data_IF_178747315055
#
_entry.id   IF_178747315055
#
_cell.length_a   1.000
_cell.length_b   1.000
_cell.length_c   1.000
_cell.angle_alpha   90.00
_cell.angle_beta   90.00
_cell.angle_gamma   90.00
#
_symmetry.space_group_name_H-M   'P 1'
#
loop_
_entity.id
_entity.type
_entity.pdbx_description
1 polymer ?
#
# COMPACT_ATOMS: atom_id res chain seq x y z
N UNK A 1 -17.12 -6.17 -13.64
CA UNK A 1 -17.22 -7.18 -12.31
C UNK A 1 -16.54 -8.61 -12.20
N UNK A 2 -15.11 -8.05 -11.81
CA UNK A 2 -14.84 -9.68 -11.64
C UNK A 2 -14.61 -10.04 -9.92
N UNK A 3 -15.58 -11.32 -9.72
CA UNK A 3 -15.22 -11.37 -8.27
C UNK A 3 -14.11 -11.44 -7.39
N UNK A 4 -14.20 -11.89 -6.20
CA UNK A 4 -12.57 -11.59 -5.32
C UNK A 4 -12.01 -12.27 -5.80
N UNK A 5 -11.52 -13.52 -6.86
CA UNK A 5 -10.50 -14.22 -7.33
C UNK A 5 -10.02 -12.85 -8.55
N UNK A 6 -10.79 -11.98 -9.45
CA UNK A 6 -10.09 -10.95 -10.07
C UNK A 6 -9.39 -10.25 -9.23
N UNK A 7 -10.04 -9.31 -8.25
CA UNK A 7 -9.25 -8.54 -7.57
C UNK A 7 -8.24 -8.79 -7.01
N UNK A 8 -7.54 -10.26 -6.26
CA UNK A 8 -6.66 -10.37 -5.98
C UNK A 8 -5.99 -10.88 -7.11
N UNK A 9 -6.06 -11.33 -8.08
CA UNK A 9 -4.96 -11.19 -9.25
C UNK A 9 -4.88 -9.72 -10.04
N UNK A 10 -5.94 -8.06 -9.90
CA UNK A 10 -5.24 -7.44 -10.28
C UNK A 10 -4.36 -6.88 -9.31
N UNK A 11 -4.66 -7.34 -7.69
CA UNK A 11 -4.11 -6.79 -6.41
C UNK A 11 -2.20 -7.32 -7.09
N UNK A 12 -2.27 -8.52 -7.39
CA UNK A 12 -0.79 -9.04 -7.32
C UNK A 12 -0.05 -8.81 -9.18
N UNK A 13 -0.91 -8.00 -9.54
CA UNK A 13 -0.47 -7.75 -10.96
C UNK A 13 0.16 -6.23 -10.55
N UNK A 14 -0.67 -5.42 -9.46
CA UNK A 14 -0.46 -3.93 -9.24
C UNK A 14 0.79 -3.95 -8.59
N UNK A 15 0.79 -5.03 -7.23
CA UNK A 15 1.87 -5.37 -6.59
C UNK A 15 3.04 -5.49 -7.53
N UNK A 16 3.65 -6.62 -8.59
CA UNK A 16 3.88 -6.75 -8.97
C UNK A 16 4.81 -5.35 -10.04
N UNK A 17 3.90 -4.60 -10.58
CA UNK A 17 4.20 -3.28 -10.70
C UNK A 17 5.13 -1.88 -10.14
N UNK A 18 4.82 -2.36 -8.86
CA UNK A 18 5.67 -1.54 -7.83
C UNK A 18 6.68 -2.38 -7.05
N UNK A 19 7.14 -3.16 -7.88
CA UNK A 19 8.65 -3.81 -7.78
C UNK A 19 8.48 -4.70 -5.91
N UNK A 20 7.01 -4.85 -5.92
CA UNK A 20 6.78 -5.95 -4.66
C UNK A 20 6.43 -7.61 -5.58
N UNK A 21 7.17 -8.28 -4.94
CA UNK A 21 6.55 -9.87 -5.34
C UNK A 21 5.94 -10.07 -4.54
N UNK A 22 4.49 -10.64 -4.87
CA UNK A 22 3.33 -10.56 -4.71
C UNK A 22 3.30 -12.07 -3.21
N UNK A 23 4.34 -13.18 -3.43
CA UNK A 23 4.52 -14.15 -2.19
C UNK A 23 5.23 -13.68 -1.09
N UNK A 24 5.60 -12.44 -1.18
CA UNK A 24 5.98 -11.71 -0.02
C UNK A 24 5.07 -10.69 0.89
N UNK A 25 3.60 -11.02 0.29
CA UNK A 25 2.79 -10.64 0.99
C UNK A 25 1.77 -11.71 1.31
N UNK A 26 1.19 -12.18 2.94
CA UNK A 26 0.26 -12.85 3.42
C UNK A 26 -0.99 -12.84 2.71
N UNK A 27 -1.28 -13.97 2.43
CA UNK A 27 -2.86 -13.66 1.62
C UNK A 27 -4.06 -13.39 2.63
N UNK A 28 -3.79 -13.37 4.19
CA UNK A 28 -4.88 -12.41 4.75
C UNK A 28 -4.41 -11.47 4.58
N UNK A 29 -3.27 -10.35 4.50
CA UNK A 29 -3.57 -9.26 4.12
C UNK A 29 -3.30 -8.58 2.84
N UNK A 30 -3.20 -9.55 1.55
CA UNK A 30 -4.04 -9.26 0.74
C UNK A 30 -5.36 -9.34 0.47
N UNK A 31 -6.16 -9.85 1.27
CA UNK A 31 -7.79 -10.04 1.24
C UNK A 31 -7.99 -8.83 2.12
N UNK A 32 -7.25 -8.35 2.85
CA UNK A 32 -7.42 -7.07 4.06
C UNK A 32 -7.69 -5.91 2.73
N UNK A 33 -6.90 -5.67 1.76
CA UNK A 33 -6.07 -5.11 0.94
C UNK A 33 -7.94 -4.87 -0.14
N UNK A 34 -7.90 -5.79 -0.64
CA UNK A 34 -9.36 -5.99 -0.92
C UNK A 34 -10.57 -5.64 -0.85
N UNK A 35 -10.90 -5.72 0.11
CA UNK A 35 -11.65 -5.38 1.23
C UNK A 35 -11.54 -4.01 1.40
N UNK A 36 -10.63 -3.26 1.85
CA UNK A 36 -10.37 -1.79 2.07
C UNK A 36 -10.95 -1.09 0.44
N UNK A 37 -9.79 -1.87 -0.85
CA UNK A 37 -10.23 -1.33 -1.46
C UNK A 37 -12.20 -1.05 -1.89
N UNK A 38 -12.98 -1.83 -1.57
CA UNK A 38 -14.06 -2.25 -1.63
C UNK A 38 -15.34 -0.99 -0.74
N UNK A 39 -14.43 -1.07 0.30
CA UNK A 39 -14.96 -0.34 1.04
C UNK A 39 -14.63 1.07 0.75
N UNK A 40 -13.76 1.39 0.20
CA UNK A 40 -13.53 3.28 -0.13
C UNK A 40 -13.83 3.32 -1.59
N UNK A 41 -14.29 2.10 -2.46
CA UNK A 41 -14.90 2.31 -3.68
C UNK A 41 -15.84 1.32 -3.52
N UNK A 42 -16.92 1.70 -2.96
CA UNK A 42 -18.60 0.43 -3.53
C UNK A 42 -18.67 0.10 -4.76
N UNK A 43 -19.05 1.21 -5.53
CA UNK A 43 -18.68 0.97 -7.26
C UNK A 43 -16.86 0.40 -7.85
N UNK A 44 -17.29 0.51 -8.91
CA UNK A 44 -15.69 0.03 -10.03
C UNK A 44 -15.00 0.89 -9.48
N UNK A 45 -13.41 0.73 -8.75
CA UNK A 45 -12.44 1.71 -8.86
C UNK A 45 -12.23 2.38 -10.23
N UNK A 46 -11.62 3.54 -9.84
CA UNK A 46 -10.65 3.70 -11.06
C UNK A 46 -9.36 2.84 -11.56
N UNK A 47 -9.26 3.01 -12.99
CA UNK A 47 -8.07 1.78 -13.42
C UNK A 47 -7.35 1.92 -12.68
N UNK A 48 -6.19 3.35 -12.16
CA UNK A 48 -5.36 3.11 -11.54
C UNK A 48 -5.39 2.78 -10.18
N UNK A 49 -6.37 2.83 -9.62
CA UNK A 49 -6.67 2.93 -8.13
C UNK A 49 -5.73 1.40 -7.54
N UNK A 50 -5.38 0.33 -7.76
CA UNK A 50 -4.78 -0.85 -7.35
C UNK A 50 -3.04 -0.22 -7.48
N UNK A 51 -3.05 0.14 -8.77
CA UNK A 51 -1.62 0.75 -9.03
C UNK A 51 -1.20 2.10 -7.73
N UNK A 52 -1.73 2.64 -7.79
CA UNK A 52 -1.34 3.59 -6.74
C UNK A 52 -1.58 3.14 -5.61
N UNK A 53 -2.41 1.83 -4.65
CA UNK A 53 -2.17 1.91 -3.37
C UNK A 53 -1.02 0.82 -3.37
N UNK A 54 -0.61 0.18 -4.57
CA UNK A 54 0.29 -0.95 -4.51
C UNK A 54 1.91 0.22 -4.46
N UNK A 55 1.46 0.99 -5.01
CA UNK A 55 2.98 1.87 -4.85
C UNK A 55 3.10 2.10 -3.10
N UNK A 56 2.05 2.96 -2.31
CA UNK A 56 2.38 2.89 -0.92
C UNK A 56 2.47 2.17 -0.06
N UNK A 57 1.73 0.82 -0.82
CA UNK A 57 2.07 -0.18 -0.01
C UNK A 57 3.48 -0.87 0.07
N UNK A 58 4.46 -0.70 -1.23
CA UNK A 58 5.40 -1.18 -1.92
C UNK A 58 6.73 -0.46 -0.80
N UNK A 59 6.29 1.08 -1.01
CA UNK A 59 7.01 1.85 0.15
C UNK A 59 6.91 1.79 0.93
N UNK A 60 6.06 1.04 1.96
CA UNK A 60 5.34 0.97 3.36
C UNK A 60 6.86 -0.37 3.58
N UNK A 61 6.70 -1.18 2.64
CA UNK A 61 7.88 -2.65 2.95
C UNK A 61 9.06 -2.26 2.51
N UNK A 62 9.24 -1.88 1.35
CA UNK A 62 10.73 -1.58 0.80
C UNK A 62 11.89 -0.45 1.73
N UNK A 63 10.95 0.44 2.16
CA UNK A 63 11.41 1.82 2.48
C UNK A 63 11.98 2.71 1.59
N UNK A 64 12.62 4.37 1.80
CA UNK A 64 12.33 5.05 1.08
C UNK A 64 13.51 4.43 -0.19
N UNK A 65 15.42 4.21 0.14
CA UNK A 65 16.10 3.82 -0.66
C UNK A 65 15.68 2.91 -1.66
N UNK A 66 15.33 1.99 -0.85
CA UNK A 66 14.96 0.35 -1.77
C UNK A 66 13.83 0.62 -3.16
N UNK A 67 12.77 1.58 -2.52
CA UNK A 67 12.01 2.24 -2.96
C UNK A 67 12.08 2.48 -4.36
N UNK A 68 13.05 3.91 -4.07
CA UNK A 68 13.68 4.64 -5.24
C UNK A 68 14.70 4.52 -6.15
N UNK A 69 14.92 2.91 -5.91
CA UNK A 69 15.80 2.44 -6.66
C UNK A 69 15.22 1.79 -8.17
N UNK A 70 13.93 0.83 -7.32
CA UNK A 70 13.02 0.18 -8.17
C UNK A 70 11.69 1.24 -8.62
N UNK A 71 11.78 2.15 -8.38
CA UNK A 71 10.38 3.03 -8.61
C UNK A 71 10.60 4.39 -8.94
N UNK A 72 11.90 5.12 -8.65
CA UNK A 72 12.10 5.92 -9.07
C UNK A 72 11.91 7.55 -7.99
N UNK A 73 12.76 8.11 -7.89
CA UNK A 73 12.31 9.59 -7.49
C UNK A 73 11.10 10.16 -7.05
N UNK A 74 10.36 10.32 -8.22
CA UNK A 74 9.11 11.31 -8.33
C UNK A 74 8.24 9.93 -7.55
N UNK A 75 7.74 8.87 -7.64
CA UNK A 75 7.46 7.82 -6.73
C UNK A 75 7.67 8.12 -5.61
N UNK A 76 9.02 7.70 -5.10
CA UNK A 76 9.16 8.70 -3.72
C UNK A 76 7.97 9.27 -2.63
N UNK A 77 8.79 10.60 -3.50
CA UNK A 77 8.62 11.87 -3.23
C UNK A 77 6.77 11.90 -3.31
N UNK A 78 6.16 10.79 -3.96
CA UNK A 78 4.79 11.24 -4.17
C UNK A 78 4.06 9.90 -2.72
N UNK A 79 5.09 8.85 -2.83
CA UNK A 79 4.58 8.13 -1.47
C UNK A 79 5.24 8.70 0.31
N UNK A 80 5.98 9.61 0.12
CA UNK A 80 6.36 10.79 1.50
C UNK A 80 4.99 11.19 1.84
N UNK A 81 4.82 12.36 0.44
CA UNK A 81 3.47 13.17 0.54
C UNK A 81 2.53 12.38 1.13
N UNK A 82 2.37 11.14 0.80
CA UNK A 82 0.57 10.56 0.57
C UNK A 82 0.86 9.73 2.40
N UNK A 83 2.06 9.70 2.72
CA UNK A 83 1.95 8.83 4.22
C UNK A 83 1.78 10.41 5.15
N UNK A 84 2.65 11.51 4.65
CA UNK A 84 2.26 12.97 5.78
C UNK A 84 0.37 13.20 5.70
N UNK A 85 0.02 13.60 4.81
CA UNK A 85 -1.27 14.09 4.34
C UNK A 85 -2.47 12.58 5.69
N UNK A 86 -2.19 11.17 5.22
CA UNK A 86 -2.34 10.37 5.72
C UNK A 86 -2.23 10.23 7.35
N UNK A 87 -1.16 10.46 7.94
CA UNK A 87 -0.87 11.37 9.21
C UNK A 87 -1.58 12.30 9.86
N UNK A 88 -1.97 13.47 9.04
CA UNK A 88 -2.35 14.94 9.48
C UNK A 88 -4.39 14.59 9.08
N UNK A 89 -4.46 13.16 8.24
CA UNK A 89 -5.92 13.11 8.30
C UNK A 89 -6.33 11.76 9.29
N UNK A 90 -5.83 10.71 9.84
CA UNK A 90 -6.09 10.02 10.49
C UNK A 90 -6.65 8.57 9.67
N UNK A 91 -7.94 8.54 8.80
CA UNK A 91 -8.49 7.65 8.62
C UNK A 91 -8.77 8.02 7.91
N UNK A 92 -8.10 8.07 6.52
CA UNK A 92 -7.94 8.16 5.27
C UNK A 92 -7.57 6.56 4.89
N UNK A 93 -8.00 6.54 3.80
CA UNK A 93 -7.67 5.13 3.07
C UNK A 93 -6.20 4.73 2.90
N UNK A 94 -5.41 5.78 2.66
CA UNK A 94 -3.81 5.90 2.95
C UNK A 94 -3.35 5.52 4.44
N UNK A 95 -4.21 5.78 5.46
CA UNK A 95 -4.07 5.82 6.62
C UNK A 95 -3.89 4.35 7.51
N UNK A 96 -5.09 3.66 6.75
CA UNK A 96 -5.20 2.22 7.05
C UNK A 96 -4.59 1.26 5.90
N UNK A 97 -4.12 2.07 5.28
CA UNK A 97 -3.03 0.92 4.17
C UNK A 97 -1.74 0.84 5.43
N UNK A 98 -1.15 1.95 5.53
CA UNK A 98 0.06 2.28 6.21
C UNK A 98 -0.44 1.36 7.63
N UNK A 99 -1.79 1.41 8.55
CA UNK A 99 -1.39 1.02 9.43
C UNK A 99 -1.67 -0.90 9.34
N UNK A 100 -2.49 -0.84 8.37
CA UNK A 100 -2.20 -2.52 7.85
C UNK A 100 -1.14 -3.22 7.86
N UNK A 101 -0.03 -2.01 7.05
CA UNK A 101 1.14 -2.78 6.92
C UNK A 101 2.09 -2.89 8.53
N UNK A 102 1.85 -1.78 9.13
CA UNK A 102 2.18 -1.72 10.51
C UNK A 102 1.62 -2.99 11.11
N UNK A 103 0.47 -3.24 11.46
CA UNK A 103 -0.14 -4.63 12.13
C UNK A 103 0.09 -5.69 11.84
N UNK A 104 0.51 -5.96 10.48
CA UNK A 104 0.81 -6.96 10.07
C UNK A 104 2.47 -7.63 9.72
N UNK A 105 3.09 -6.25 11.04
CA UNK A 105 4.78 -6.09 10.56
C UNK A 105 5.70 -6.70 9.35
N UNK A 106 4.73 -5.94 7.98
CA UNK A 106 4.92 -5.76 6.70
C UNK A 106 6.24 -4.32 6.52
N UNK A 107 5.61 -3.26 7.81
CA UNK A 107 6.33 -2.03 7.22
C UNK A 107 8.25 -2.00 7.70
N UNK A 108 8.44 -1.92 6.83
CA UNK A 108 10.14 -0.93 6.91
C UNK A 108 10.51 -0.62 8.19
N UNK A 109 11.09 -0.89 9.55
CA UNK A 109 11.92 -0.01 10.36
C UNK A 109 12.20 1.21 10.37
N UNK A 110 12.51 1.57 9.27
CA UNK A 110 13.13 2.87 8.21
C UNK A 110 11.89 4.34 7.56
N UNK A 111 10.74 3.38 7.54
CA UNK A 111 9.36 4.18 7.53
C UNK A 111 8.81 4.45 8.82
N UNK A 112 8.41 3.57 10.05
CA UNK A 112 8.61 3.37 11.16
C UNK A 112 9.48 4.64 11.95
N UNK A 113 10.42 4.61 11.70
CA UNK A 113 11.58 5.59 12.44
C UNK A 113 10.95 6.94 12.20
N UNK A 114 11.28 6.71 10.67
CA UNK A 114 11.07 8.36 9.61
C UNK A 114 9.78 8.91 10.28
N UNK A 115 8.57 8.07 10.53
CA UNK A 115 7.27 8.99 10.18
C UNK A 115 6.75 8.45 11.65
N UNK A 116 7.43 8.04 13.01
CA UNK A 116 7.10 8.04 14.55
C UNK A 116 5.85 6.87 14.26
N UNK A 117 5.53 6.34 13.32
CA UNK A 117 4.71 4.88 13.26
C UNK A 117 4.17 4.20 14.63
N UNK A 118 3.02 4.20 15.00
CA UNK A 118 3.11 3.13 16.19
C UNK A 118 1.34 2.52 15.61
N UNK A 119 1.48 1.65 16.33
CA UNK A 119 0.04 1.20 16.95
C UNK A 119 -0.32 0.18 17.55
N UNK A 120 -0.26 1.43 18.65
CA UNK A 120 -0.52 1.12 20.25
C UNK A 120 -1.93 1.78 20.39
#
# INVERSE_FOLDING_TARGET
MFGRSGDLRELDTALRGADLHPALVPEGVKLTIVNLMKDHWPDEPPSDAYRSMAQLFAYCIAGPETFEQANGTERRLDAERRIEAALEAGDSFDAQIVLMALHAKLISAEVVEHYGLSAD
#
